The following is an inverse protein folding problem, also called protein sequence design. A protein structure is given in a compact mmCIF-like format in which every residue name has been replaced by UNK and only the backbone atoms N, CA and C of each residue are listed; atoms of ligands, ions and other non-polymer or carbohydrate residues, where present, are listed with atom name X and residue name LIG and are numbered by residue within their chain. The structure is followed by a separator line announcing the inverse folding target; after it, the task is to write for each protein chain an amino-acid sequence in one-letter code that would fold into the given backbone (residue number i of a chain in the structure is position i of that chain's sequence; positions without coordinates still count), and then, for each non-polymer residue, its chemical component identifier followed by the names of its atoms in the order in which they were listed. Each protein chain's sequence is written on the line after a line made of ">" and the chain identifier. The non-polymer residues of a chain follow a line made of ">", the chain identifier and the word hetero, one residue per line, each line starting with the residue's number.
data_IF_074130685697
#
_entry.id   IF_074130685697
#
_cell.length_a   1.000
_cell.length_b   1.000
_cell.length_c   1.000
_cell.angle_alpha   90.00
_cell.angle_beta   90.00
_cell.angle_gamma   90.00
#
_symmetry.space_group_name_H-M   'P 1'
#
loop_
_entity.id
_entity.type
_entity.pdbx_description
1 polymer ?
#
# COMPACT_ATOMS: atom_id res chain seq x y z
N UNK A 1 28.37 64.18 -23.28
CA UNK A 1 27.91 63.40 -22.80
C UNK A 1 27.53 61.75 -23.25
N UNK A 2 27.84 60.98 -23.77
CA UNK A 2 27.96 59.35 -24.59
C UNK A 2 26.30 59.22 -24.45
N UNK A 3 25.33 59.22 -25.34
CA UNK A 3 23.91 58.85 -25.78
C UNK A 3 24.07 57.24 -25.56
N UNK A 4 25.44 56.70 -26.17
CA UNK A 4 25.07 55.10 -26.47
C UNK A 4 26.18 53.95 -25.63
N UNK A 5 26.45 54.57 -24.33
CA UNK A 5 26.58 53.75 -23.56
C UNK A 5 25.65 53.17 -22.24
N UNK A 6 24.54 53.76 -22.29
CA UNK A 6 23.18 53.19 -22.27
C UNK A 6 22.50 52.16 -22.53
N UNK A 7 22.92 52.25 -23.72
CA UNK A 7 21.91 50.83 -24.31
C UNK A 7 23.06 49.41 -24.07
N UNK A 8 23.92 49.35 -23.33
CA UNK A 8 24.81 48.41 -23.67
C UNK A 8 24.81 47.65 -21.85
N UNK A 9 24.12 48.40 -20.71
CA UNK A 9 23.83 47.70 -19.79
C UNK A 9 22.44 47.55 -19.18
N UNK A 10 21.89 47.72 -20.45
CA UNK A 10 20.08 46.90 -20.24
C UNK A 10 19.69 45.72 -20.55
N UNK A 11 21.10 45.25 -21.77
CA UNK A 11 21.25 43.80 -21.79
C UNK A 11 21.90 42.91 -21.08
N UNK A 12 22.59 43.15 -20.42
CA UNK A 12 23.19 42.22 -19.50
C UNK A 12 22.63 42.17 -18.20
N UNK A 13 21.31 42.83 -18.25
CA UNK A 13 20.46 42.36 -16.77
C UNK A 13 19.34 41.37 -16.81
N UNK A 14 18.47 41.47 -18.42
CA UNK A 14 18.02 40.27 -18.78
C UNK A 14 18.75 39.32 -19.14
N UNK A 15 19.75 39.09 -19.45
CA UNK A 15 20.28 37.79 -19.83
C UNK A 15 20.48 36.94 -18.53
N UNK A 16 20.84 37.34 -17.33
CA UNK A 16 20.79 37.36 -15.73
C UNK A 16 19.81 36.28 -15.10
N UNK A 17 18.72 37.53 -15.38
CA UNK A 17 17.06 36.46 -15.01
C UNK A 17 16.70 36.30 -15.24
N UNK A 18 17.13 35.16 -16.96
CA UNK A 18 16.74 34.23 -18.35
C UNK A 18 17.32 32.76 -17.66
N UNK A 19 18.33 33.16 -17.02
CA UNK A 19 19.56 31.95 -16.46
C UNK A 19 19.08 31.25 -14.88
N UNK A 20 18.74 32.41 -14.40
CA UNK A 20 18.58 32.12 -12.44
C UNK A 20 16.88 31.60 -12.65
N UNK A 21 16.00 31.72 -13.31
CA UNK A 21 14.63 31.51 -12.95
C UNK A 21 14.25 29.55 -13.70
N UNK A 22 15.11 29.19 -14.07
CA UNK A 22 14.83 27.46 -14.52
C UNK A 22 15.15 26.37 -13.09
N UNK A 23 15.43 26.88 -12.06
CA UNK A 23 14.83 25.78 -10.70
C UNK A 23 13.68 26.39 -10.66
N UNK A 24 12.77 26.26 -11.67
CA UNK A 24 10.95 25.68 -12.03
C UNK A 24 11.28 24.28 -10.58
N UNK A 25 10.47 24.52 -10.10
CA UNK A 25 10.18 23.91 -8.89
C UNK A 25 9.51 23.05 -9.11
N UNK A 26 9.79 21.72 -9.93
CA UNK A 26 9.31 20.62 -10.11
C UNK A 26 8.78 19.76 -8.67
N UNK A 27 7.79 20.84 -8.27
CA UNK A 27 7.58 21.03 -7.08
C UNK A 27 6.08 19.81 -7.60
N UNK A 28 6.02 18.73 -8.44
CA UNK A 28 5.52 17.63 -8.61
C UNK A 28 6.05 16.66 -7.84
N UNK A 29 5.18 16.35 -6.18
CA UNK A 29 4.97 15.20 -5.08
C UNK A 29 5.45 14.02 -6.21
N UNK A 30 6.71 13.72 -6.21
CA UNK A 30 7.02 12.17 -7.10
C UNK A 30 6.10 11.24 -6.41
N UNK A 31 5.43 10.40 -7.38
CA UNK A 31 4.77 8.99 -6.86
C UNK A 31 5.05 8.39 -5.82
N UNK A 32 5.12 7.89 -4.56
CA UNK A 32 5.07 7.13 -3.68
C UNK A 32 4.85 5.67 -3.87
N UNK A 33 6.04 4.70 -3.90
CA UNK A 33 6.21 3.41 -4.26
C UNK A 33 6.10 2.54 -3.08
N UNK A 34 5.08 1.96 -2.65
CA UNK A 34 4.83 1.40 -1.61
C UNK A 34 5.68 -0.14 -1.52
N UNK A 35 6.22 -0.97 -0.87
CA UNK A 35 6.70 -2.41 -0.90
C UNK A 35 6.80 -3.23 0.66
N UNK A 36 7.17 -4.08 0.53
CA UNK A 36 7.62 -4.66 1.81
C UNK A 36 8.86 -5.03 1.33
N UNK A 37 9.96 -5.25 2.41
CA UNK A 37 11.07 -6.12 2.38
C UNK A 37 11.68 -6.40 3.46
N UNK A 38 12.65 -7.79 3.08
CA UNK A 38 13.56 -7.92 4.15
C UNK A 38 14.54 -7.16 4.46
N UNK A 39 14.91 -7.68 5.46
CA UNK A 39 16.93 -6.59 5.53
C UNK A 39 17.30 -7.96 5.86
N UNK A 40 19.17 -7.52 5.77
CA UNK A 40 20.09 -8.56 6.04
C UNK A 40 20.13 -9.75 7.19
N UNK A 41 19.30 -8.84 8.21
CA UNK A 41 19.29 -9.45 9.92
C UNK A 41 18.05 -10.68 10.04
N UNK A 42 17.04 -10.57 8.59
CA UNK A 42 15.88 -10.83 8.61
C UNK A 42 14.73 -10.16 9.11
N UNK A 43 14.56 -8.96 9.45
CA UNK A 43 13.87 -8.61 9.83
C UNK A 43 12.99 -7.88 9.02
N UNK A 44 11.66 -7.98 8.92
CA UNK A 44 10.42 -7.23 8.19
C UNK A 44 10.06 -5.82 8.11
N UNK A 45 10.00 -5.26 6.94
CA UNK A 45 9.68 -3.73 6.68
C UNK A 45 8.63 -3.74 5.95
N UNK A 46 7.74 -2.77 6.08
CA UNK A 46 6.58 -2.02 5.03
C UNK A 46 7.77 -0.56 5.02
N UNK A 47 7.74 -0.52 3.57
CA UNK A 47 8.55 0.59 2.77
C UNK A 47 8.03 1.94 1.68
N UNK A 48 7.63 2.85 1.95
CA UNK A 48 7.81 3.85 1.15
C UNK A 48 9.23 4.49 0.37
N UNK A 49 9.22 4.86 -0.69
CA UNK A 49 10.10 5.16 -1.59
C UNK A 49 9.39 6.07 -2.97
N UNK A 50 10.11 7.04 -3.26
CA UNK A 50 10.33 7.85 -4.68
C UNK A 50 10.59 7.19 -5.48
N UNK A 51 9.82 7.71 -6.60
CA UNK A 51 10.86 7.39 -8.06
C UNK A 51 12.19 7.22 -8.30
N UNK A 52 13.02 8.25 -7.64
CA UNK A 52 14.23 8.80 -7.41
C UNK A 52 15.06 8.03 -6.27
N UNK A 53 14.60 6.92 -5.55
CA UNK A 53 15.14 5.84 -4.98
C UNK A 53 15.22 6.53 -3.13
N UNK A 54 14.85 7.89 -3.56
CA UNK A 54 14.37 8.22 -2.00
C UNK A 54 13.38 7.77 -1.26
N UNK A 55 14.14 7.16 0.08
CA UNK A 55 13.63 6.57 1.26
C UNK A 55 12.55 7.34 1.82
N UNK A 56 11.27 7.32 2.08
CA UNK A 56 10.02 7.77 2.96
C UNK A 56 10.22 7.73 3.73
N UNK A 57 9.83 6.13 4.26
CA UNK A 57 9.86 5.54 5.08
C UNK A 57 10.24 3.93 5.37
N UNK A 58 10.33 3.44 6.49
CA UNK A 58 10.81 2.03 6.65
C UNK A 58 10.57 2.08 8.11
N UNK A 59 9.35 0.94 8.20
CA UNK A 59 8.29 0.76 9.49
C UNK A 59 8.63 -0.63 9.40
N UNK A 60 9.17 -1.21 10.75
CA UNK A 60 8.88 -2.00 11.06
C UNK A 60 8.21 -3.13 11.36
N UNK A 61 7.93 -4.43 11.05
CA UNK A 61 6.39 -4.75 11.25
C UNK A 61 7.52 -6.77 11.56
N UNK A 62 6.24 -7.00 12.71
CA UNK A 62 6.56 -8.65 12.97
C UNK A 62 6.85 -9.81 11.97
N UNK A 63 6.15 -9.50 10.72
CA UNK A 63 5.71 -10.77 9.74
C UNK A 63 6.56 -10.18 8.84
N UNK A 64 6.16 -10.95 7.76
CA UNK A 64 6.30 -10.76 6.26
C UNK A 64 5.14 -10.80 5.33
N UNK A 65 5.35 -9.40 4.53
CA UNK A 65 4.37 -9.06 3.93
C UNK A 65 4.09 -9.71 2.60
N UNK A 66 3.72 -9.67 1.73
CA UNK A 66 3.02 -10.15 0.57
C UNK A 66 2.45 -9.27 -0.50
N UNK A 67 1.65 -7.99 -0.23
CA UNK A 67 1.41 -7.49 -1.05
C UNK A 67 0.96 -5.98 -0.11
N UNK A 68 0.29 -4.79 -1.11
CA UNK A 68 0.35 -3.62 -0.91
C UNK A 68 -0.44 -3.43 -1.22
N UNK A 69 -2.17 -2.74 -0.76
CA UNK A 69 -3.22 -2.30 -1.23
C UNK A 69 -3.20 -0.57 -0.41
N UNK A 70 -3.13 0.57 -1.49
CA UNK A 70 -3.80 1.89 -1.39
C UNK A 70 -5.02 1.79 -1.08
N UNK A 71 -5.44 2.95 -0.11
CA UNK A 71 -6.73 2.96 0.13
C UNK A 71 -7.21 4.32 -1.22
N UNK A 72 -8.38 3.80 -1.78
CA UNK A 72 -8.59 4.92 -2.82
C UNK A 72 -8.69 6.30 -2.80
N UNK A 73 -9.47 6.98 -1.38
CA UNK A 73 -9.50 8.15 -1.36
C UNK A 73 -8.30 8.96 0.10
N UNK A 74 -7.82 7.99 0.80
CA UNK A 74 -7.18 8.13 2.04
C UNK A 74 -5.52 7.72 2.24
N UNK A 75 -5.28 8.46 3.03
CA UNK A 75 -3.15 8.33 3.02
C UNK A 75 -3.40 6.83 3.60
N UNK A 76 -3.75 6.00 3.69
CA UNK A 76 -3.39 4.98 3.96
C UNK A 76 -3.35 3.88 3.18
N UNK A 77 -2.54 2.43 3.63
CA UNK A 77 -2.37 1.51 2.94
C UNK A 77 -2.18 0.25 3.60
N UNK A 78 -2.83 -0.74 3.26
CA UNK A 78 -2.56 -1.69 4.24
C UNK A 78 -1.44 -2.66 3.21
N UNK A 79 -0.90 -3.12 4.18
CA UNK A 79 0.57 -4.31 4.28
C UNK A 79 0.37 -5.49 4.40
N UNK A 80 0.25 -6.70 3.31
CA UNK A 80 -1.12 -7.79 3.60
C UNK A 80 0.17 -8.83 3.93
N UNK A 81 0.29 -9.31 5.22
CA UNK A 81 0.57 -10.31 5.65
C UNK A 81 1.00 -11.95 4.74
N UNK A 82 1.94 -12.12 4.46
CA UNK A 82 2.50 -13.44 3.65
C UNK A 82 2.15 -14.99 3.78
N UNK A 83 1.56 -15.42 4.00
CA UNK A 83 0.96 -16.73 4.38
C UNK A 83 2.31 -17.54 4.89
N UNK A 84 1.92 -18.46 5.82
CA UNK A 84 1.01 -18.04 6.66
C UNK A 84 1.33 -17.14 8.13
N UNK A 85 0.44 -15.85 7.59
CA UNK A 85 0.78 -14.73 8.73
C UNK A 85 -0.60 -14.40 9.21
N UNK A 86 -0.53 -14.32 11.05
CA UNK A 86 -1.19 -13.66 11.74
C UNK A 86 -1.80 -12.35 12.09
N UNK A 87 -0.68 -11.34 11.27
CA UNK A 87 -0.80 -10.24 11.23
C UNK A 87 -1.06 -9.59 9.51
N UNK A 88 -1.57 -8.58 9.39
CA UNK A 88 -1.34 -7.45 8.44
C UNK A 88 -1.35 -6.14 9.12
N UNK A 89 -0.75 -5.28 8.50
CA UNK A 89 -0.20 -3.56 9.22
C UNK A 89 -1.14 -2.99 7.74
N UNK A 90 -1.96 -1.67 8.72
CA UNK A 90 -2.68 -0.79 8.14
C UNK A 90 -1.26 0.81 8.65
N UNK A 91 -0.71 1.28 7.98
CA UNK A 91 0.38 2.20 7.65
C UNK A 91 -0.45 3.90 7.22
N UNK A 92 -0.40 4.76 7.58
CA UNK A 92 0.13 6.12 7.09
C UNK A 92 1.04 6.30 5.92
N UNK A 93 0.29 6.65 4.70
CA UNK A 93 1.70 6.54 3.25
C UNK A 93 2.02 7.42 3.43
N UNK A 94 1.90 8.87 4.29
CA UNK A 94 2.18 9.84 4.03
C UNK A 94 4.17 10.08 4.90
N UNK A 95 3.84 9.19 5.81
CA UNK A 95 4.97 9.22 6.62
C UNK A 95 5.75 7.84 7.45
N UNK A 96 4.58 6.80 7.07
CA UNK A 96 5.02 5.26 7.51
C UNK A 96 4.61 4.79 9.01
N UNK A 97 4.01 6.06 9.44
CA UNK A 97 3.42 5.50 10.95
C UNK A 97 2.39 4.17 10.63
N UNK A 98 2.39 3.26 11.71
CA UNK A 98 1.51 2.07 12.00
C UNK A 98 0.62 2.68 12.82
N UNK A 99 -0.83 2.93 12.20
CA UNK A 99 -1.89 2.55 12.51
C UNK A 99 -2.62 1.79 13.23
N UNK A 100 -2.10 0.87 12.58
CA UNK A 100 -3.12 -0.67 13.55
C UNK A 100 -2.16 -2.02 12.81
N UNK A 101 -2.08 -2.73 13.86
CA UNK A 101 -1.63 -4.38 13.57
C UNK A 101 -2.75 -4.67 13.44
N UNK A 102 -3.28 -5.34 12.09
CA UNK A 102 -4.63 -6.69 11.93
C UNK A 102 -4.07 -7.60 12.51
N UNK A 103 -4.77 -8.10 13.59
CA UNK A 103 -4.54 -9.90 14.05
C UNK A 103 -6.02 -10.37 13.14
N UNK A 104 -4.99 -11.67 12.45
CA UNK A 104 -6.34 -12.77 12.29
C UNK A 104 -7.19 -12.86 13.25
N UNK A 105 -8.75 -13.65 13.54
CA UNK A 105 -9.13 -14.48 14.22
C UNK A 105 -8.13 -15.88 14.80
N UNK A 106 -8.32 -16.59 15.46
CA UNK A 106 -7.53 -17.50 16.06
C UNK A 106 -7.02 -18.70 14.85
N UNK A 107 -8.21 -19.32 14.52
CA UNK A 107 -8.21 -20.40 13.28
C UNK A 107 -8.42 -19.44 12.13
N UNK A 108 -7.21 -18.20 11.45
CA UNK A 108 -7.32 -17.54 10.70
C UNK A 108 -6.07 -17.38 10.30
N UNK A 109 -5.50 -17.53 9.15
CA UNK A 109 -4.19 -16.69 8.68
C UNK A 109 -4.46 -15.67 7.33
N UNK A 110 -3.94 -14.42 7.21
CA UNK A 110 -3.46 -13.74 5.74
C UNK A 110 -3.33 -14.96 4.69
N UNK A 111 -3.64 -14.71 3.72
CA UNK A 111 -2.60 -15.24 2.43
C UNK A 111 -2.19 -14.30 1.62
N UNK A 112 -1.75 -12.64 1.84
CA UNK A 112 -1.30 -12.10 0.97
C UNK A 112 -1.23 -11.05 0.36
N UNK A 113 -3.60 -11.08 0.12
CA UNK A 113 -4.00 -10.21 -0.93
C UNK A 113 -5.21 -9.91 -0.36
N UNK A 114 -5.81 -8.51 -0.51
CA UNK A 114 -6.64 -8.18 -0.22
C UNK A 114 -7.04 -7.02 -1.49
N UNK A 115 -7.87 -6.31 -1.49
CA UNK A 115 -8.88 -5.44 -2.03
C UNK A 115 -9.68 -3.99 -1.74
N UNK A 116 -9.49 -3.32 -1.06
CA UNK A 116 -10.43 -1.96 -1.21
C UNK A 116 -11.32 -1.54 -2.32
N UNK A 117 -12.89 -1.93 -1.16
CA UNK A 117 -13.96 -1.35 -2.48
C UNK A 117 -13.76 0.13 -2.77
N UNK A 118 -14.37 0.20 -4.09
CA UNK A 118 -14.48 1.87 -4.72
C UNK A 118 -14.61 2.94 -4.09
N UNK A 119 -15.76 2.73 -2.99
CA UNK A 119 -16.03 3.73 -1.95
C UNK A 119 -14.71 3.71 -0.83
N UNK A 120 -13.92 3.22 -0.61
CA UNK A 120 -13.07 3.20 0.14
C UNK A 120 -14.01 3.13 1.40
N UNK A 121 -14.78 2.66 1.90
CA UNK A 121 -15.39 2.00 3.11
C UNK A 121 -15.35 0.68 4.03
N UNK A 122 -14.83 -0.12 2.77
CA UNK A 122 -14.76 -1.84 3.03
C UNK A 122 -13.02 -2.03 2.37
N UNK A 123 -12.86 -3.31 2.78
CA UNK A 123 -11.66 -3.50 2.60
C UNK A 123 -11.59 -5.23 2.95
N UNK A 124 -11.33 -6.23 1.82
CA UNK A 124 -11.60 -7.75 1.92
C UNK A 124 -10.00 -7.76 1.70
N UNK A 125 -10.00 -9.16 2.35
CA UNK A 125 -8.57 -10.20 2.01
C UNK A 125 -9.08 -11.36 2.31
N UNK A 126 -7.88 -12.07 1.37
CA UNK A 126 -8.08 -13.92 1.14
C UNK A 126 -7.35 -14.81 2.58
N UNK A 127 -8.38 -15.27 3.22
CA UNK A 127 -7.53 -15.59 4.53
C UNK A 127 -8.05 -17.18 4.37
N UNK A 128 -7.07 -18.19 5.25
CA UNK A 128 -7.45 -19.75 5.34
C UNK A 128 -8.44 -19.52 6.66
N UNK A 129 -8.85 -20.99 6.43
CA UNK A 129 -9.41 -21.31 8.09
C UNK A 129 -8.60 -22.60 8.40
N UNK A 130 -8.30 -22.46 9.66
CA UNK A 130 -7.50 -23.39 10.14
C UNK A 130 -8.06 -24.45 10.88
N UNK A 131 -8.72 -24.20 11.24
CA UNK A 131 -10.34 -25.32 11.87
C UNK A 131 -10.83 -26.04 11.27
N UNK A 132 -11.24 -25.87 9.25
CA UNK A 132 -11.68 -26.87 8.39
C UNK A 132 -10.28 -26.79 7.31
N UNK A 133 -9.77 -28.12 7.70
CA UNK A 133 -8.19 -27.82 6.46
C UNK A 133 -8.43 -27.58 4.89
N UNK A 134 -8.17 -26.50 4.67
CA UNK A 134 -7.75 -25.86 3.24
C UNK A 134 -9.17 -25.36 3.01
N UNK A 135 -9.97 -25.19 3.80
CA UNK A 135 -11.44 -24.01 3.29
C UNK A 135 -10.43 -22.14 3.14
N UNK A 136 -11.10 -21.69 2.12
CA UNK A 136 -10.77 -20.31 1.87
C UNK A 136 -11.72 -19.94 2.33
N UNK A 137 -11.53 -18.77 3.34
CA UNK A 137 -12.37 -17.12 3.72
C UNK A 137 -12.05 -16.12 3.44
N UNK A 138 -12.97 -15.33 2.78
CA UNK A 138 -12.73 -13.32 2.17
C UNK A 138 -13.34 -12.67 3.92
N UNK A 139 -11.86 -12.18 4.56
CA UNK A 139 -11.87 -11.71 5.78
C UNK A 139 -12.60 -10.24 5.59
N UNK A 140 -13.39 -9.66 5.99
CA UNK A 140 -14.48 -8.58 5.36
C UNK A 140 -14.28 -7.35 6.95
N UNK A 141 -13.83 -6.12 6.36
CA UNK A 141 -13.42 -5.27 7.39
C UNK A 141 -13.93 -4.03 6.83
N UNK A 142 -14.65 -3.36 7.21
CA UNK A 142 -14.73 -1.94 7.48
C UNK A 142 -14.05 -0.74 7.80
N UNK A 143 -13.74 0.29 7.13
CA UNK A 143 -12.68 1.73 7.68
C UNK A 143 -13.94 2.19 8.55
N UNK A 144 -13.67 2.53 9.59
CA UNK A 144 -14.10 3.55 10.71
C UNK A 144 -12.66 4.22 11.03
N UNK A 145 -13.02 5.77 11.35
CA UNK A 145 -11.65 6.73 12.25
C UNK A 145 -10.45 5.88 11.18
N UNK A 146 -9.86 5.99 10.26
CA UNK A 146 -8.95 5.44 9.97
C UNK A 146 -8.17 4.01 10.80
N UNK A 147 -8.50 3.19 10.70
CA UNK A 147 -9.20 1.83 11.23
C UNK A 147 -9.95 0.91 10.13
N UNK A 148 -9.28 -0.52 10.12
CA UNK A 148 -10.10 -1.33 10.29
C UNK A 148 -10.60 -2.50 11.01
N UNK A 149 -12.03 -2.35 11.00
CA UNK A 149 -12.69 -3.29 12.26
C UNK A 149 -13.73 -3.81 11.05
N UNK A 150 -13.41 -5.60 11.90
CA UNK A 150 -13.65 -6.73 10.68
C UNK A 150 -15.11 -6.66 11.52
N UNK A 151 -16.00 -6.89 10.26
CA UNK A 151 -17.29 -6.85 10.62
C UNK A 151 -17.62 -8.68 10.10
N UNK A 152 -16.97 -9.50 9.75
CA UNK A 152 -17.30 -11.17 9.25
C UNK A 152 -16.45 -11.33 8.27
N UNK A 153 -17.07 -12.50 8.12
CA UNK A 153 -16.36 -13.47 6.66
C UNK A 153 -17.17 -14.16 5.87
N UNK A 154 -17.06 -14.04 4.64
CA UNK A 154 -17.57 -15.05 3.81
C UNK A 154 -17.06 -16.14 3.45
N UNK A 155 -17.34 -17.51 2.92
CA UNK A 155 -17.03 -18.87 2.46
C UNK A 155 -16.80 -18.12 0.54
N UNK A 156 -15.51 -18.67 0.65
CA UNK A 156 -14.78 -17.98 -0.92
C UNK A 156 -15.10 -19.53 -1.73
N UNK A 157 -16.05 -20.45 -1.11
CA UNK A 157 -16.06 -22.24 -1.81
C UNK A 157 -15.13 -23.13 -1.90
N UNK A 158 -13.84 -22.66 -2.29
CA UNK A 158 -12.56 -23.00 -2.43
C UNK A 158 -11.41 -22.92 -1.67
N UNK A 159 -10.43 -24.07 -2.04
CA UNK A 159 -9.67 -23.95 -1.04
C UNK A 159 -8.15 -22.94 -1.86
N UNK A 160 -7.71 -22.16 -1.01
CA UNK A 160 -6.78 -21.70 -0.61
C UNK A 160 -6.70 -20.56 -1.81
N UNK A 161 -7.99 -19.64 -1.33
CA UNK A 161 -7.64 -18.39 -2.27
C UNK A 161 -6.58 -17.80 -2.20
N UNK A 162 -6.34 -17.31 -3.60
CA UNK A 162 -5.31 -16.70 -3.58
C UNK A 162 -5.68 -15.09 -3.91
N UNK A 163 -5.39 -14.50 -5.43
CA UNK A 163 -5.66 -13.00 -5.91
C UNK A 163 -7.61 -13.11 -5.51
N UNK A 164 -7.81 -11.43 -4.95
CA UNK A 164 -8.73 -11.23 -5.41
C UNK A 164 -9.75 -9.65 -6.30
N UNK A 165 -9.94 -9.67 -7.16
CA UNK A 165 -10.30 -8.46 -7.81
C UNK A 165 -11.60 -7.99 -8.19
N UNK A 166 -12.32 -7.03 -8.17
CA UNK A 166 -13.43 -6.21 -8.93
C UNK A 166 -13.56 -6.26 -10.19
N UNK A 167 -14.34 -6.96 -10.58
CA UNK A 167 -15.26 -6.42 -12.09
C UNK A 167 -15.20 -4.94 -12.49
N UNK A 168 -15.61 -4.77 -13.67
CA UNK A 168 -15.63 -3.67 -14.08
C UNK A 168 -16.98 -2.92 -13.87
N UNK A 169 -18.23 -3.30 -13.13
CA UNK A 169 -19.28 -2.92 -12.86
C UNK A 169 -18.68 -2.33 -11.43
N UNK A 170 -18.04 -2.56 -10.39
CA UNK A 170 -17.70 -2.06 -9.18
C UNK A 170 -18.16 -3.00 -7.79
N UNK A 171 -19.38 -3.81 -8.33
CA UNK A 171 -20.00 -4.46 -7.50
C UNK A 171 -19.80 -6.36 -7.42
N UNK A 172 -19.54 -6.94 -8.37
CA UNK A 172 -18.98 -7.99 -8.57
C UNK A 172 -17.79 -8.65 -7.78
N UNK A 173 -17.23 -8.97 -6.82
CA UNK A 173 -15.56 -9.25 -6.52
C UNK A 173 -15.88 -11.07 -6.88
N UNK A 174 -14.41 -10.80 -7.58
CA UNK A 174 -13.94 -12.36 -8.03
C UNK A 174 -12.69 -12.80 -7.18
N UNK A 175 -12.77 -13.93 -6.77
CA UNK A 175 -11.46 -14.83 -6.26
C UNK A 175 -11.06 -15.93 -6.60
N UNK A 176 -9.94 -15.88 -6.98
CA UNK A 176 -9.56 -16.43 -7.25
C UNK A 176 -9.06 -18.14 -6.41
N UNK A 177 -9.81 -18.80 -6.62
CA UNK A 177 -9.70 -20.22 -5.94
C UNK A 177 -9.09 -21.08 -6.68
N UNK A 178 -7.59 -21.84 -5.60
CA UNK A 178 -6.18 -22.20 -5.96
C UNK A 178 -4.99 -22.48 -5.47
N UNK A 179 -5.01 -23.70 -5.10
CA UNK A 179 -3.98 -23.77 -3.92
C UNK A 179 -3.60 -24.87 -3.92
N UNK A 180 -2.16 -25.69 -3.34
CA UNK A 180 -2.16 -26.62 -2.43
C UNK A 180 -2.84 -26.14 -1.34
N UNK A 181 -3.26 -27.31 -0.29
CA UNK A 181 -3.48 -27.58 0.84
C UNK A 181 -2.00 -27.21 1.65
N UNK A 182 -2.40 -25.68 2.18
CA UNK A 182 -1.19 -25.00 2.82
C UNK A 182 -1.89 -25.31 4.26
N UNK A 183 -1.53 -26.52 5.16
CA UNK A 183 -1.61 -26.56 6.86
C UNK A 183 -0.36 -25.66 6.76
N UNK A 184 -0.57 -24.84 7.52
CA UNK A 184 0.22 -24.05 8.45
C UNK A 184 0.46 -24.70 10.42
N UNK A 185 1.30 -25.76 10.70
CA UNK A 185 1.64 -26.21 11.55
C UNK A 185 1.81 -24.63 12.06
#
# INVERSE_FOLDING_TARGET
>A
MKRRAFIGLGSVLVAASAVGGWTLTRDTEQPLLLSARDDADGRHYAVGYRLDGTRVFSTPVSERCHDVYAHPHLPLAVFVGRRPSRESYLIDSRDGTLLQVLASPPDRHFYGHGVFHASGDWFYTTENDTADAGRGVLGIYRVEERRLVRTGEHSTHGIGPHQLLWMPDGETLVIANGGIRTEAD
#
